data_IF_431743355811
#
_entry.id   IF_431743355811
#
_cell.length_a   1.000
_cell.length_b   1.000
_cell.length_c   1.000
_cell.angle_alpha   90.00
_cell.angle_beta   90.00
_cell.angle_gamma   90.00
#
_symmetry.space_group_name_H-M   'P 1'
#
loop_
_entity.id
_entity.type
_entity.pdbx_description
1 polymer ?
#
# COMPACT_ATOMS: atom_id res chain seq x y z
N UNK A 1 -16.80 8.98 -19.09
CA UNK A 1 -15.97 7.80 -18.59
C UNK A 1 -16.04 8.29 -17.11
N UNK A 2 -16.93 8.25 -15.92
CA UNK A 2 -17.43 8.86 -14.69
C UNK A 2 -15.89 7.84 -14.24
N UNK A 3 -15.32 9.20 -13.26
CA UNK A 3 -14.26 9.23 -12.85
C UNK A 3 -14.37 8.46 -11.16
N UNK A 4 -14.52 7.27 -11.31
CA UNK A 4 -14.38 6.14 -10.02
C UNK A 4 -14.05 7.00 -8.84
N UNK A 5 -14.73 7.68 -7.75
CA UNK A 5 -14.34 8.40 -6.57
C UNK A 5 -13.11 7.53 -5.80
N UNK A 6 -11.96 7.68 -6.17
CA UNK A 6 -10.80 7.48 -5.11
C UNK A 6 -10.92 7.99 -3.93
N UNK A 7 -11.04 6.38 -3.33
CA UNK A 7 -10.83 6.74 -1.78
C UNK A 7 -9.28 6.87 -1.15
N UNK A 8 -8.57 6.35 -1.65
CA UNK A 8 -7.12 7.17 -1.74
C UNK A 8 -6.28 7.81 -2.66
N UNK A 9 -5.91 8.78 -2.21
CA UNK A 9 -4.89 9.32 -3.10
C UNK A 9 -4.17 10.12 -2.56
N UNK A 10 -2.78 9.57 -2.54
CA UNK A 10 -1.49 9.97 -1.40
C UNK A 10 -0.24 9.62 -2.22
N UNK A 11 0.78 10.79 -2.09
CA UNK A 11 2.25 10.88 -1.93
C UNK A 11 2.62 11.06 -0.32
N UNK A 12 4.15 10.13 -0.10
CA UNK A 12 4.55 10.90 0.77
C UNK A 12 6.25 10.41 0.43
N UNK A 13 6.90 10.60 1.70
CA UNK A 13 8.12 10.28 1.43
C UNK A 13 8.67 8.33 1.49
N UNK A 14 9.41 8.17 0.96
CA UNK A 14 9.67 6.46 1.67
C UNK A 14 10.04 6.93 2.89
N UNK A 15 10.64 7.55 4.03
CA UNK A 15 11.38 7.89 5.12
C UNK A 15 10.06 8.05 6.07
N UNK A 16 8.75 8.40 5.41
CA UNK A 16 7.53 8.63 6.25
C UNK A 16 6.62 7.36 5.96
N UNK A 17 6.97 6.36 5.42
CA UNK A 17 5.97 5.65 4.82
C UNK A 17 5.18 4.41 5.72
N UNK A 18 5.89 4.70 7.06
CA UNK A 18 5.33 3.69 8.67
C UNK A 18 5.17 5.05 9.51
N UNK A 19 4.94 6.06 9.11
CA UNK A 19 4.86 7.02 10.08
C UNK A 19 2.83 7.13 10.55
N UNK A 20 2.51 6.18 9.97
CA UNK A 20 0.95 5.43 10.75
C UNK A 20 1.22 4.63 11.64
N UNK A 21 2.36 3.73 11.47
CA UNK A 21 2.52 2.71 12.56
C UNK A 21 2.62 3.10 14.03
N UNK A 22 1.87 2.33 15.48
CA UNK A 22 1.74 2.70 16.36
C UNK A 22 3.19 2.69 16.97
N UNK A 23 3.38 3.79 18.07
CA UNK A 23 4.75 3.82 18.85
C UNK A 23 5.39 2.62 19.08
N UNK A 24 4.51 1.52 19.80
CA UNK A 24 4.75 -0.24 20.50
C UNK A 24 6.02 -0.42 18.47
N UNK A 25 5.63 0.18 17.11
CA UNK A 25 5.92 -0.41 16.53
C UNK A 25 7.30 0.60 16.00
N UNK A 26 7.83 1.40 16.67
CA UNK A 26 8.53 2.50 16.14
C UNK A 26 10.22 1.96 15.88
N UNK A 27 10.16 0.49 16.45
CA UNK A 27 11.42 0.23 15.92
C UNK A 27 11.03 -0.21 14.40
N UNK A 28 10.27 -0.30 13.82
CA UNK A 28 10.42 -0.61 12.72
C UNK A 28 10.47 0.61 11.51
N UNK A 29 10.62 1.79 11.72
CA UNK A 29 10.72 3.32 11.22
C UNK A 29 12.39 2.75 12.05
N UNK A 30 13.34 2.28 12.87
CA UNK A 30 14.45 2.70 12.59
C UNK A 30 15.02 1.38 11.86
N UNK A 31 14.43 0.47 11.46
CA UNK A 31 14.58 -0.50 10.76
C UNK A 31 14.91 0.17 9.22
N UNK A 32 13.35 0.49 8.47
CA UNK A 32 13.46 1.45 7.42
C UNK A 32 14.60 2.12 6.88
N UNK A 33 14.63 3.14 8.32
CA UNK A 33 15.35 4.47 7.98
C UNK A 33 16.99 3.64 8.08
N UNK A 34 17.27 3.08 9.45
CA UNK A 34 18.46 2.03 8.81
C UNK A 34 19.30 1.80 7.97
N UNK A 35 17.96 1.02 7.17
CA UNK A 35 18.44 0.33 6.15
C UNK A 35 18.49 0.95 5.07
N UNK A 36 17.66 2.16 4.60
CA UNK A 36 17.68 3.40 3.73
C UNK A 36 19.48 3.90 3.47
N UNK A 37 19.60 4.23 5.26
CA UNK A 37 21.02 4.49 5.58
C UNK A 37 22.19 3.57 5.26
N UNK A 38 22.10 2.65 6.02
CA UNK A 38 23.15 1.30 5.39
C UNK A 38 22.84 0.54 4.44
N UNK A 39 21.89 0.54 3.76
CA UNK A 39 21.92 0.41 2.32
C UNK A 39 22.75 1.25 1.29
N UNK A 40 22.78 2.10 1.93
CA UNK A 40 24.00 3.08 0.78
C UNK A 40 25.21 2.80 1.07
N UNK A 41 25.49 1.74 2.09
CA UNK A 41 26.69 1.10 2.45
C UNK A 41 27.26 -0.52 2.21
N UNK A 42 26.53 -1.39 2.36
CA UNK A 42 26.54 -2.62 2.14
C UNK A 42 27.20 -3.54 0.99
N UNK A 43 26.02 -3.31 0.07
CA UNK A 43 26.26 -3.91 -1.37
C UNK A 43 27.46 -3.39 -1.86
N UNK A 44 27.63 -1.72 -1.99
CA UNK A 44 28.93 -0.89 -2.10
C UNK A 44 30.31 -1.64 -1.88
N UNK A 45 30.55 -2.34 -0.59
CA UNK A 45 31.50 -2.76 -0.21
C UNK A 45 32.08 -4.33 -0.74
N UNK A 46 30.98 -5.06 -1.49
CA UNK A 46 30.76 -6.73 -1.52
C UNK A 46 31.12 -6.59 -3.12
N UNK A 47 30.63 -5.80 -3.82
CA UNK A 47 30.61 -5.26 -5.73
C UNK A 47 31.18 -4.84 -5.94
N UNK A 48 31.58 -3.62 -5.32
CA UNK A 48 32.55 -2.62 -6.15
C UNK A 48 33.54 -1.95 -5.94
N UNK A 49 34.18 -2.81 -4.12
CA UNK A 49 35.21 -2.63 -3.89
C UNK A 49 35.23 -1.09 -3.83
N UNK A 50 36.74 -0.27 -3.28
CA UNK A 50 36.87 0.85 -2.91
C UNK A 50 36.59 2.05 -3.82
N UNK A 51 35.78 1.81 -5.25
CA UNK A 51 35.51 2.86 -6.08
C UNK A 51 34.19 2.93 -5.88
N UNK A 52 33.29 2.47 -5.44
CA UNK A 52 32.01 2.77 -5.04
C UNK A 52 31.53 4.08 -3.90
N UNK A 53 33.06 4.45 -3.62
CA UNK A 53 33.23 5.68 -2.83
C UNK A 53 33.20 6.61 -3.75
N UNK A 54 33.26 7.07 -4.90
CA UNK A 54 34.06 7.75 -5.80
C UNK A 54 32.86 7.90 -6.95
N UNK A 55 31.35 7.63 -6.76
CA UNK A 55 30.23 7.49 -7.37
C UNK A 55 28.92 8.07 -6.75
N UNK A 56 28.65 9.02 -6.53
CA UNK A 56 27.73 9.31 -5.59
C UNK A 56 26.20 8.68 -6.51
N UNK A 57 25.80 8.14 -6.08
CA UNK A 57 23.99 8.02 -6.58
C UNK A 57 24.07 6.32 -6.95
N UNK A 58 24.47 5.64 -7.26
CA UNK A 58 24.22 4.45 -7.78
C UNK A 58 23.87 3.32 -6.50
N UNK A 59 24.14 3.36 -5.35
CA UNK A 59 24.08 2.26 -3.95
C UNK A 59 23.03 2.46 -2.92
N UNK A 60 22.67 3.97 -3.09
CA UNK A 60 20.67 3.82 -2.68
C UNK A 60 19.93 2.96 -2.83
N UNK A 61 19.72 3.02 -3.92
CA UNK A 61 18.38 2.08 -4.61
C UNK A 61 18.38 0.75 -3.80
N UNK A 62 19.47 -0.03 -3.92
CA UNK A 62 19.94 -1.44 -3.91
C UNK A 62 19.22 -2.09 -2.33
N UNK A 63 19.80 -1.33 -1.42
CA UNK A 63 19.59 -2.16 0.15
C UNK A 63 18.70 -1.11 0.98
N UNK A 64 18.22 0.01 -0.10
CA UNK A 64 16.86 -0.05 0.81
C UNK A 64 15.76 -0.81 0.49
N UNK A 65 15.97 -1.92 -0.69
CA UNK A 65 15.09 -2.85 -0.68
C UNK A 65 15.06 -3.66 0.36
N UNK A 66 16.14 -4.97 0.16
CA UNK A 66 16.22 -5.81 1.08
C UNK A 66 15.63 -5.40 2.68
N UNK A 67 15.85 -4.27 3.25
CA UNK A 67 15.63 -3.69 4.87
C UNK A 67 13.55 -3.11 4.24
N UNK A 68 13.57 -2.83 3.38
CA UNK A 68 12.04 -2.83 3.18
C UNK A 68 11.23 -4.38 3.26
N UNK A 69 11.71 -5.09 2.50
CA UNK A 69 11.11 -6.71 2.13
C UNK A 69 11.19 -6.92 3.76
N UNK A 70 11.99 -7.08 4.30
CA UNK A 70 12.15 -7.86 5.98
C UNK A 70 11.39 -6.96 6.88
N UNK A 71 11.56 -5.93 6.74
CA UNK A 71 10.16 -5.10 7.78
C UNK A 71 9.06 -5.18 7.50
N UNK A 72 8.53 -4.91 6.34
CA UNK A 72 7.25 -5.49 5.88
C UNK A 72 6.88 -6.87 6.19
N UNK A 73 7.58 -8.18 5.88
CA UNK A 73 7.65 -9.21 6.29
C UNK A 73 7.33 -9.54 7.89
N UNK A 74 8.30 -8.38 8.45
CA UNK A 74 8.29 -8.62 10.26
C UNK A 74 6.82 -8.26 10.76
N UNK A 75 6.66 -7.19 9.72
CA UNK A 75 5.20 -6.02 10.37
C UNK A 75 4.11 -7.00 9.74
N UNK A 76 3.87 -7.67 8.77
CA UNK A 76 3.23 -8.99 8.64
C UNK A 76 3.12 -9.87 9.89
N UNK A 77 4.10 -10.75 10.05
CA UNK A 77 3.70 -11.52 11.13
C UNK A 77 3.60 -10.99 12.82
N UNK A 78 4.16 -9.95 12.94
CA UNK A 78 3.38 -9.20 13.99
C UNK A 78 1.94 -8.77 14.05
N UNK A 79 1.78 -8.27 12.75
CA UNK A 79 0.48 -7.97 13.02
C UNK A 79 -0.62 -8.87 12.33
N UNK A 80 -0.42 -10.19 12.34
CA UNK A 80 -1.29 -11.35 12.61
C UNK A 80 -1.06 -11.73 13.81
N UNK A 81 -0.36 -11.35 14.77
CA UNK A 81 -0.79 -11.19 16.26
C UNK A 81 -1.11 -10.50 17.04
N UNK A 82 -1.68 -9.27 16.32
CA UNK A 82 -2.45 -8.01 16.79
C UNK A 82 -4.20 -7.89 16.93
N UNK A 83 -4.22 -9.00 15.64
CA UNK A 83 -5.60 -9.52 15.45
C UNK A 83 -5.91 -10.45 16.46
N UNK A 84 -7.18 -10.76 17.30
CA UNK A 84 -6.99 -11.86 18.04
C UNK A 84 -7.30 -13.09 16.78
N UNK A 85 -6.45 -13.27 16.27
CA UNK A 85 -6.68 -14.64 15.62
C UNK A 85 -7.58 -14.07 13.90
N UNK A 86 -7.41 -14.97 12.90
CA UNK A 86 -8.36 -14.17 11.61
C UNK A 86 -9.59 -15.05 12.07
N UNK A 87 -10.78 -14.07 11.66
CA UNK A 87 -11.76 -14.19 11.82
C UNK A 87 -12.60 -14.59 10.38
N UNK A 88 -13.14 -15.85 10.41
CA UNK A 88 -13.74 -16.18 9.06
C UNK A 88 -14.88 -15.29 8.59
N UNK A 89 -15.45 -14.94 7.57
CA UNK A 89 -16.38 -14.02 7.21
C UNK A 89 -17.95 -14.40 7.76
N UNK A 90 -17.89 -15.60 7.52
CA UNK A 90 -19.04 -16.40 8.40
C UNK A 90 -19.41 -15.20 9.64
N UNK A 91 -18.53 -15.14 10.43
CA UNK A 91 -18.60 -14.90 11.75
C UNK A 91 -18.46 -13.37 12.28
N UNK A 92 -17.95 -12.74 10.78
CA UNK A 92 -17.55 -10.96 10.90
C UNK A 92 -19.11 -10.30 11.48
N UNK A 93 -20.22 -10.68 11.21
CA UNK A 93 -21.05 -10.09 11.85
C UNK A 93 -21.93 -10.47 13.29
N UNK A 94 -21.49 -11.05 13.59
CA UNK A 94 -21.24 -11.72 15.08
C UNK A 94 -20.02 -10.44 15.98
N UNK A 95 -19.10 -10.42 15.36
CA UNK A 95 -18.12 -9.12 15.82
C UNK A 95 -18.57 -7.75 16.31
N UNK A 96 -18.02 -7.39 17.42
CA UNK A 96 -18.82 -6.40 17.70
C UNK A 96 -18.08 -5.41 16.77
N UNK A 97 -19.19 -4.14 16.78
CA UNK A 97 -18.41 -3.01 15.98
C UNK A 97 -17.34 -2.33 16.36
N UNK A 98 -16.32 -1.60 16.17
CA UNK A 98 -15.23 -1.48 16.52
C UNK A 98 -14.17 -2.32 17.01
N UNK A 99 -14.35 -3.94 16.69
CA UNK A 99 -13.64 -4.68 16.91
C UNK A 99 -12.52 -4.80 15.86
N UNK A 100 -11.19 -4.98 16.25
CA UNK A 100 -9.91 -4.72 15.59
C UNK A 100 -10.24 -6.27 14.67
N UNK A 101 -10.45 -6.37 13.38
CA UNK A 101 -10.50 -8.01 12.62
C UNK A 101 -9.35 -8.37 11.93
N UNK A 102 -9.00 -9.58 11.79
CA UNK A 102 -8.58 -10.14 10.59
C UNK A 102 -9.32 -11.16 9.48
N UNK A 103 -9.12 -10.52 8.73
CA UNK A 103 -10.44 -11.18 7.65
C UNK A 103 -9.35 -11.47 6.22
N UNK A 104 -9.60 -13.04 5.88
CA UNK A 104 -8.85 -13.47 4.13
C UNK A 104 -9.95 -13.43 3.36
N UNK A 105 -9.55 -13.33 2.47
CA UNK A 105 -10.90 -13.49 1.19
C UNK A 105 -10.37 -12.89 -0.17
N UNK A 106 -10.88 -13.10 -1.29
CA UNK A 106 -10.32 -13.12 -2.69
C UNK A 106 -11.04 -11.06 -2.86
N UNK A 107 -10.49 -10.72 -3.47
CA UNK A 107 -10.97 -9.56 -3.94
C UNK A 107 -11.69 -9.57 -5.39
N UNK A 108 -12.68 -8.85 -5.16
CA UNK A 108 -13.97 -8.60 -5.72
C UNK A 108 -14.88 -7.15 -5.60
N UNK A 109 -14.24 -7.01 -7.29
CA UNK A 109 -14.56 -5.10 -7.40
C UNK A 109 -15.47 -5.07 -8.93
N UNK A 110 -16.27 -4.00 -8.99
CA UNK A 110 -16.45 -3.47 -9.99
C UNK A 110 -16.07 -2.13 -10.20
N UNK A 111 -15.64 -1.50 -9.47
CA UNK A 111 -15.03 -0.02 -9.74
C UNK A 111 -13.35 -0.34 -9.77
N UNK A 112 -12.45 -0.02 -10.62
CA UNK A 112 -11.57 0.10 -10.52
C UNK A 112 -10.29 1.35 -11.02
N UNK A 113 -9.57 1.46 -11.19
CA UNK A 113 -8.50 2.28 -11.30
C UNK A 113 -7.25 1.62 -12.08
N UNK A 114 -6.66 2.65 -13.36
CA UNK A 114 -5.86 2.20 -14.34
C UNK A 114 -4.53 1.84 -13.40
N UNK A 115 -3.52 0.86 -13.55
CA UNK A 115 -2.13 1.05 -13.37
C UNK A 115 -1.16 2.39 -13.79
N UNK A 116 -0.78 3.14 -12.91
CA UNK A 116 0.19 4.10 -13.53
C UNK A 116 1.75 3.29 -14.37
N UNK A 117 1.90 2.18 -13.95
CA UNK A 117 3.36 1.68 -14.96
C UNK A 117 2.64 1.24 -16.06
N UNK A 118 1.85 0.05 -15.83
CA UNK A 118 1.35 -1.01 -17.10
C UNK A 118 -0.29 -0.79 -17.16
N UNK A 119 -0.87 0.33 -17.03
CA UNK A 119 -2.40 0.44 -17.17
C UNK A 119 -3.18 -0.77 -17.23
N UNK A 120 -2.90 -1.33 -16.45
CA UNK A 120 -4.00 -2.43 -15.95
C UNK A 120 -5.08 -2.20 -14.67
N UNK A 121 -6.01 -2.38 -15.07
CA UNK A 121 -7.21 -2.37 -14.11
C UNK A 121 -6.57 -3.14 -12.33
N UNK A 122 -7.05 -2.05 -11.61
CA UNK A 122 -6.44 -2.69 -10.57
C UNK A 122 -7.40 -1.55 -9.51
N UNK A 123 -7.86 -2.28 -8.01
CA UNK A 123 -8.47 -2.11 -6.92
C UNK A 123 -7.91 -0.47 -5.76
N UNK A 124 -6.34 -0.99 -5.63
CA UNK A 124 -5.06 -0.66 -4.90
C UNK A 124 -3.88 -0.93 -5.81
N UNK A 125 -3.64 0.58 -6.11
CA UNK A 125 -1.88 0.56 -6.48
C UNK A 125 -1.12 1.23 -5.53
N UNK A 126 0.41 0.58 -5.57
CA UNK A 126 1.17 1.45 -5.00
C UNK A 126 2.56 1.33 -5.50
N UNK A 127 2.64 2.64 -6.07
CA UNK A 127 4.04 2.66 -6.83
C UNK A 127 5.29 3.31 -5.93
N UNK A 128 6.59 2.81 -6.26
CA UNK A 128 7.33 3.82 -5.06
C UNK A 128 8.20 4.26 -6.76
N UNK A 129 8.40 5.49 -6.51
CA UNK A 129 9.77 6.09 -6.97
C UNK A 129 10.64 6.70 -6.17
N UNK A 130 11.98 6.31 -7.24
CA UNK A 130 12.98 7.08 -6.70
C UNK A 130 13.48 8.10 -8.16
N UNK A 131 13.73 9.14 -7.47
CA UNK A 131 13.76 10.44 -8.69
C UNK A 131 15.08 11.05 -8.11
N UNK A 132 16.20 10.62 -8.58
CA UNK A 132 17.34 11.36 -8.06
C UNK A 132 17.76 10.39 -6.34
N UNK A 133 18.27 11.29 -5.41
CA UNK A 133 18.07 10.91 -3.88
C UNK A 133 16.67 10.67 -3.45
N UNK A 134 15.69 11.07 -3.97
CA UNK A 134 14.72 11.50 -3.10
C UNK A 134 13.87 10.26 -3.93
N UNK A 135 13.44 9.31 -2.44
CA UNK A 135 12.28 8.19 -2.45
C UNK A 135 10.94 8.87 -2.07
N UNK A 136 9.82 8.24 -2.98
CA UNK A 136 8.55 8.85 -2.96
C UNK A 136 7.77 7.16 -2.83
N UNK A 137 6.83 7.62 -2.43
CA UNK A 137 5.75 6.53 -2.42
C UNK A 137 4.39 7.17 -2.40
N UNK A 138 3.70 6.59 -3.96
CA UNK A 138 2.62 7.20 -4.33
C UNK A 138 1.48 5.62 -3.92
N UNK A 139 0.00 6.11 -3.28
CA UNK A 139 -1.12 5.15 -3.27
C UNK A 139 -2.50 5.76 -3.57
N UNK A 140 -2.78 4.60 -4.37
CA UNK A 140 -4.22 4.79 -4.77
C UNK A 140 -5.17 3.75 -4.65
N UNK A 141 -6.50 4.28 -4.53
CA UNK A 141 -7.14 3.09 -4.06
C UNK A 141 -8.71 3.47 -4.39
N UNK A 142 -9.53 2.48 -4.71
CA UNK A 142 -10.49 2.40 -4.64
C UNK A 142 -11.55 1.89 -3.55
N UNK A 143 -13.18 1.98 -3.38
CA UNK A 143 -13.40 0.57 -2.25
C UNK A 143 -13.95 -0.12 -3.08
N UNK A 144 -13.45 -1.47 -2.19
CA UNK A 144 -14.11 -2.77 -2.88
C UNK A 144 -14.66 -3.65 -1.99
N UNK A 145 -14.67 -5.22 -2.62
CA UNK A 145 -15.56 -5.97 -1.48
C UNK A 145 -14.47 -7.51 -1.50
N UNK A 146 -14.06 -8.07 -0.55
CA UNK A 146 -13.64 -9.60 -0.44
C UNK A 146 -14.68 -10.72 -0.71
N UNK A 147 -14.71 -11.79 -0.68
CA UNK A 147 -15.48 -12.71 -0.69
C UNK A 147 -14.82 -13.92 -0.20
N UNK A 148 -15.63 -14.65 0.28
CA UNK A 148 -15.09 -16.24 0.82
C UNK A 148 -15.29 -17.27 -0.36
N UNK A 149 -15.03 -18.55 -0.41
CA UNK A 149 -15.25 -19.59 -0.84
C UNK A 149 -16.73 -20.33 -1.04
N UNK A 150 -17.37 -19.49 0.31
CA UNK A 150 -19.04 -19.79 0.21
C UNK A 150 -19.73 -18.51 -0.25
N UNK A 151 -18.92 -17.55 -0.95
CA UNK A 151 -20.13 -16.32 -1.59
C UNK A 151 -20.09 -14.89 -0.79
N UNK A 152 -19.73 -15.14 0.31
CA UNK A 152 -20.04 -14.05 1.11
C UNK A 152 -19.29 -12.93 1.17
N UNK A 153 -19.64 -12.00 1.07
CA UNK A 153 -18.61 -10.48 0.62
C UNK A 153 -19.04 -9.59 2.13
N UNK A 154 -17.83 -8.98 1.94
CA UNK A 154 -17.76 -8.05 2.51
C UNK A 154 -16.91 -6.39 2.33
N UNK A 155 -17.80 -5.35 2.37
CA UNK A 155 -16.85 -4.37 1.63
C UNK A 155 -15.99 -3.76 2.44
N UNK A 156 -15.04 -3.79 1.76
CA UNK A 156 -13.49 -2.58 2.24
C UNK A 156 -13.78 -1.26 1.78
N UNK A 157 -13.79 -0.47 3.09
CA UNK A 157 -13.46 1.02 2.54
C UNK A 157 -11.94 1.37 2.70
N UNK A 158 -11.75 2.07 1.67
CA UNK A 158 -10.50 2.22 1.67
C UNK A 158 -9.21 3.30 2.27
N UNK A 159 -10.50 4.11 2.56
CA UNK A 159 -10.12 5.65 2.97
C UNK A 159 -8.96 5.25 4.28
N UNK A 160 -8.30 6.26 4.27
CA UNK A 160 -7.09 5.87 5.62
C UNK A 160 -6.17 4.46 5.52
N UNK A 161 -6.49 3.69 4.12
CA UNK A 161 -6.60 2.37 4.52
C UNK A 161 -4.14 2.66 3.82
N UNK A 162 -3.85 1.07 4.21
CA UNK A 162 -2.21 1.03 3.96
C UNK A 162 -1.98 -0.56 2.90
N UNK A 163 -1.84 -0.65 2.08
CA UNK A 163 -0.70 -1.44 1.46
C UNK A 163 0.57 -2.16 1.93
N UNK A 164 0.49 -3.42 2.28
CA UNK A 164 1.76 -3.98 2.83
C UNK A 164 2.23 -5.08 2.21
N UNK A 165 1.95 -4.66 0.74
CA UNK A 165 3.23 -5.16 -0.03
C UNK A 165 4.92 -5.39 -0.34
N UNK A 166 5.59 -6.06 -0.83
CA UNK A 166 6.90 -6.11 -1.30
C UNK A 166 6.98 -5.64 -2.37
N UNK A 167 7.67 -4.87 -2.92
CA UNK A 167 8.03 -4.32 -4.21
C UNK A 167 8.50 -5.17 -5.27
N UNK A 168 8.00 -5.66 -6.16
CA UNK A 168 8.35 -6.53 -7.02
C UNK A 168 9.42 -6.33 -7.75
N UNK A 169 9.68 -5.37 -8.94
CA UNK A 169 11.22 -4.96 -9.11
C UNK A 169 11.03 -3.99 -9.59
N UNK A 170 12.27 -2.74 -9.49
CA UNK A 170 12.38 -1.11 -10.12
C UNK A 170 12.76 -1.76 -11.19
N UNK A 171 12.23 -0.30 -12.50
CA UNK A 171 12.61 -0.43 -13.79
C UNK A 171 12.63 1.47 -13.97
N UNK A 172 13.84 1.66 -15.10
CA UNK A 172 13.71 2.66 -15.31
C UNK A 172 12.26 2.94 -16.18
N UNK A 173 11.99 3.98 -15.88
CA UNK A 173 10.54 4.72 -16.44
C UNK A 173 11.42 5.89 -17.41
N UNK A 174 10.58 5.76 -18.52
CA UNK A 174 11.02 6.30 -19.74
C UNK A 174 9.50 6.95 -20.30
N UNK A 175 10.46 7.92 -21.79
CA UNK A 175 8.76 8.56 -22.51
C UNK A 175 7.23 8.62 -21.94
N UNK A 176 6.68 7.92 -22.22
CA UNK A 176 4.85 8.20 -21.54
C UNK A 176 4.77 8.15 -20.50
N UNK A 177 5.34 6.42 -20.18
CA UNK A 177 4.75 6.34 -18.83
C UNK A 177 5.68 7.20 -17.65
N UNK A 178 6.74 7.49 -17.90
CA UNK A 178 7.25 8.52 -17.32
C UNK A 178 6.70 9.32 -16.71
N UNK A 179 6.43 10.45 -17.95
CA UNK A 179 5.59 11.65 -18.06
C UNK A 179 4.38 11.54 -17.46
N UNK A 180 3.26 10.52 -17.26
CA UNK A 180 2.30 10.09 -16.56
C UNK A 180 1.78 9.67 -14.82
N UNK A 181 3.29 9.34 -14.48
CA UNK A 181 3.42 9.17 -13.42
C UNK A 181 4.19 10.25 -12.83
N UNK A 182 4.77 11.41 -13.75
CA UNK A 182 5.46 12.29 -12.78
C UNK A 182 4.03 13.44 -12.63
N UNK A 183 3.46 13.13 -13.62
CA UNK A 183 2.01 14.37 -13.65
C UNK A 183 1.14 13.80 -12.35
N UNK A 184 1.24 12.38 -11.87
CA UNK A 184 -0.02 12.27 -10.93
C UNK A 184 0.80 12.47 -9.74
N UNK A 185 1.88 12.40 -9.57
CA UNK A 185 2.40 12.45 -8.66
C UNK A 185 2.71 14.27 -8.30
N UNK A 186 2.99 14.98 -9.34
CA UNK A 186 3.05 16.75 -9.07
C UNK A 186 1.75 17.03 -8.84
N UNK A 187 0.34 16.50 -9.46
CA UNK A 187 -0.63 16.83 -8.60
C UNK A 187 -0.71 16.59 -7.04
N UNK A 188 -0.10 15.94 -6.31
CA UNK A 188 -0.17 15.76 -5.00
C UNK A 188 1.33 16.60 -3.70
N UNK A 189 0.88 17.86 -4.37
CA UNK A 189 1.55 18.73 -3.21
C UNK A 189 2.92 18.90 -3.58
N UNK A 190 3.76 17.81 -3.63
CA UNK A 190 5.11 17.56 -3.92
C UNK A 190 6.35 18.73 -4.84
N UNK A 191 4.96 19.31 -5.41
CA UNK A 191 5.69 20.45 -6.73
C UNK A 191 6.51 20.50 -5.98
N UNK A 192 6.27 21.54 -4.64
CA UNK A 192 7.58 22.51 -4.26
C UNK A 192 8.14 21.85 -3.71
N UNK A 193 8.56 20.49 -3.17
CA UNK A 193 9.20 19.70 -2.91
C UNK A 193 10.53 19.34 -4.06
N UNK A 194 9.99 18.86 -5.27
CA UNK A 194 10.78 18.54 -6.09
C UNK A 194 11.23 19.57 -6.86
N UNK A 195 10.82 21.03 -6.63
CA UNK A 195 11.48 22.32 -7.41
C UNK A 195 12.24 22.40 -5.89
N UNK A 196 12.35 22.58 -5.05
CA UNK A 196 13.45 22.98 -4.68
C UNK A 196 14.69 22.18 -4.21
N UNK A 197 15.16 20.70 -4.85
CA UNK A 197 16.08 20.04 -4.97
C UNK A 197 16.45 19.80 -6.01
N UNK A 198 15.91 20.63 -7.12
CA UNK A 198 16.34 20.54 -8.89
C UNK A 198 15.67 19.38 -9.40
N UNK A 199 15.09 18.71 -9.20
CA UNK A 199 14.47 17.79 -9.62
C UNK A 199 13.80 17.73 -10.65
N UNK A 200 14.31 17.77 -11.75
CA UNK A 200 13.59 17.94 -13.40
C UNK A 200 14.54 16.95 -14.16
N UNK A 201 15.79 16.46 -14.12
CA UNK A 201 16.78 15.98 -15.19
C UNK A 201 17.22 14.84 -14.88
N UNK A 202 16.35 13.84 -13.46
CA UNK A 202 17.03 12.75 -13.20
C UNK A 202 16.19 11.50 -13.30
N UNK A 203 17.39 10.01 -13.95
CA UNK A 203 16.75 8.67 -14.25
C UNK A 203 15.76 8.65 -13.30
N UNK A 204 14.41 8.12 -13.89
CA UNK A 204 12.83 7.92 -12.86
C UNK A 204 12.93 6.46 -12.79
N UNK A 205 13.35 5.87 -11.79
CA UNK A 205 12.87 4.77 -11.15
C UNK A 205 11.59 4.16 -11.01
N UNK A 206 10.82 3.14 -10.98
CA UNK A 206 9.75 3.44 -10.56
C UNK A 206 9.28 1.32 -10.41
N UNK A 207 8.84 1.34 -9.39
CA UNK A 207 8.05 -0.31 -9.33
C UNK A 207 6.86 -0.13 -8.65
N UNK A 208 5.56 -0.98 -9.17
CA UNK A 208 4.17 -0.66 -8.87
C UNK A 208 4.23 -2.33 -8.14
N UNK A 209 3.63 -2.05 -7.44
CA UNK A 209 2.41 -3.06 -6.87
C UNK A 209 1.30 -2.57 -6.95
N UNK A 210 0.66 -4.09 -7.60
CA UNK A 210 -1.01 -3.92 -8.21
C UNK A 210 -1.78 -4.65 -7.76
N UNK A 211 -2.69 -4.36 -6.79
CA UNK A 211 -4.14 -5.33 -6.36
C UNK A 211 -5.06 -5.41 -7.12
N UNK A 212 -5.66 -6.60 -7.85
CA UNK A 212 -6.19 -6.70 -8.60
C UNK A 212 -7.81 -7.48 -8.28
N UNK A 213 -8.80 -7.37 -8.87
CA UNK A 213 -9.99 -8.66 -8.77
C UNK A 213 -9.29 -10.11 -8.94
N UNK A 214 -9.59 -10.75 -8.04
CA UNK A 214 -9.29 -11.88 -8.18
C UNK A 214 -8.23 -12.18 -6.64
N UNK A 215 -7.72 -11.37 -6.46
CA UNK A 215 -6.12 -11.43 -5.47
C UNK A 215 -6.72 -12.05 -4.63
N UNK A 216 -5.49 -12.64 -3.49
CA UNK A 216 -6.11 -13.10 -2.36
C UNK A 216 -5.60 -11.99 -1.46
N UNK A 217 -6.47 -11.84 -0.47
CA UNK A 217 -5.60 -10.82 0.83
C UNK A 217 -6.44 -11.13 2.05
N UNK A 218 -5.31 -10.36 3.02
CA UNK A 218 -5.71 -10.11 4.90
C UNK A 218 -6.28 -8.94 4.56
N UNK A 219 -6.83 -8.77 5.62
CA UNK A 219 -7.43 -7.06 5.95
C UNK A 219 -7.63 -7.17 6.97
N UNK A 220 -6.59 -6.46 7.64
CA UNK A 220 -6.87 -5.57 9.49
C UNK A 220 -7.44 -4.73 9.39
N UNK A 221 -8.56 -4.08 10.18
CA UNK A 221 -9.44 -3.10 10.07
C UNK A 221 -10.30 -3.30 11.15
N UNK A 222 -10.73 -2.08 11.01
CA UNK A 222 -12.06 -2.02 12.50
C UNK A 222 -13.44 -2.76 11.86
N UNK A 223 -14.02 -3.39 12.44
CA UNK A 223 -15.14 -3.70 11.18
C UNK A 223 -16.40 -2.96 11.86
N UNK A 224 -17.26 -2.43 11.47
CA UNK A 224 -18.81 -1.58 11.20
C UNK A 224 -19.41 -2.51 11.00
N UNK A 225 -20.43 -1.98 10.78
CA UNK A 225 -22.05 -2.29 9.97
C UNK A 225 -22.60 -0.77 8.67
N UNK A 226 -22.52 -1.31 7.47
CA UNK A 226 -22.95 -0.07 6.56
C UNK A 226 -24.57 -0.29 6.23
N UNK A 227 -24.83 0.60 5.51
CA UNK A 227 -26.58 -0.27 5.39
C UNK A 227 -25.84 -0.98 3.98
N UNK A 228 -26.63 -2.44 3.56
CA UNK A 228 -26.39 -3.00 2.29
C UNK A 228 -26.79 -2.82 1.41
N UNK A 229 -25.98 -1.93 0.04
CA UNK A 229 -26.68 -1.67 -1.08
C UNK A 229 -27.51 -2.67 -1.78
N UNK A 230 -27.17 -4.60 -1.33
CA UNK A 230 -28.17 -5.01 -2.32
C UNK A 230 -29.18 -5.68 -1.47
N UNK A 231 -29.77 -5.29 -0.18
CA UNK A 231 -30.57 -5.53 -0.01
C UNK A 231 -31.84 -4.71 0.01
N UNK A 232 -33.16 -5.04 -0.45
CA UNK A 232 -34.43 -5.09 -0.63
C UNK A 232 -34.57 -3.97 0.81
N UNK A 233 -35.07 -2.67 0.06
CA UNK A 233 -35.41 -1.67 1.02
C UNK A 233 -36.85 -2.32 1.41
N UNK A 234 -36.40 -2.74 2.53
CA UNK A 234 -37.58 -3.70 3.53
C UNK A 234 -38.58 -2.39 4.05
N UNK A 235 -39.34 -2.34 4.48
CA UNK A 235 -40.56 -1.43 5.06
C UNK A 235 -40.43 -0.76 6.48
N UNK A 236 -39.52 -1.48 7.14
CA UNK A 236 -39.19 -1.20 8.42
C UNK A 236 -37.83 -1.12 9.24
N UNK A 237 -36.85 -1.87 8.46
CA UNK A 237 -35.29 -2.26 8.53
C UNK A 237 -34.41 -1.69 7.73
N UNK A 238 -33.30 -1.23 7.66
CA UNK A 238 -32.24 -1.43 6.26
C UNK A 238 -31.53 -2.47 6.77
N UNK A 239 -31.20 -3.96 5.64
CA UNK A 239 -30.70 -4.66 6.15
C UNK A 239 -28.79 -4.01 6.00
N UNK A 240 -28.43 -4.45 7.02
CA UNK A 240 -26.78 -3.98 7.54
C UNK A 240 -26.02 -4.87 7.28
N UNK A 241 -25.26 -4.83 6.63
CA UNK A 241 -23.57 -6.09 6.32
C UNK A 241 -22.75 -5.69 7.07
N UNK A 242 -21.86 -6.39 7.29
CA UNK A 242 -20.23 -6.17 7.88
C UNK A 242 -19.41 -4.85 6.80
N UNK A 243 -18.88 -4.58 7.27
CA UNK A 243 -17.34 -4.03 6.50
C UNK A 243 -16.75 -3.60 6.91
N UNK A 244 -15.62 -3.41 6.06
CA UNK A 244 -13.90 -3.10 7.36
C UNK A 244 -13.51 -1.45 7.03
N UNK A 245 -13.13 -1.04 7.59
CA UNK A 245 -12.14 0.37 7.60
C UNK A 245 -11.45 0.54 8.39
N UNK A 246 -10.77 1.71 8.33
CA UNK A 246 -9.58 2.49 9.23
C UNK A 246 -10.17 3.18 10.02
N UNK A 247 -9.88 3.16 11.31
CA UNK A 247 -9.84 3.51 12.78
C UNK A 247 -8.84 4.67 13.31
N UNK A 248 -9.29 5.00 14.07
CA UNK A 248 -8.58 6.17 14.81
C UNK A 248 -6.94 5.86 15.50
N UNK A 249 -6.83 4.76 15.42
CA UNK A 249 -5.63 4.07 16.03
C UNK A 249 -4.91 2.79 15.50
N UNK A 250 -5.50 2.79 13.94
CA UNK A 250 -4.57 1.55 13.60
C UNK A 250 -5.75 2.16 11.97
N UNK A 251 -5.14 2.18 10.97
CA UNK A 251 -5.21 2.27 9.23
C UNK A 251 -5.60 0.78 9.62
N UNK A 252 -6.48 0.80 8.74
CA UNK A 252 -7.23 -0.20 7.70
C UNK A 252 -5.89 -1.03 6.37
N UNK A 253 -5.15 -2.18 7.01
CA UNK A 253 -3.82 -2.51 6.64
C UNK A 253 -4.41 -3.81 5.57
N UNK A 254 -4.24 -3.46 3.88
CA UNK A 254 -4.42 -4.97 3.39
C UNK A 254 -3.00 -5.14 2.91
N UNK A 255 -2.76 -6.57 2.76
CA UNK A 255 -1.85 -7.88 2.67
C UNK A 255 -1.91 -8.48 1.79
N UNK A 256 -1.58 -8.56 0.57
CA UNK A 256 -1.58 -9.57 -0.19
C UNK A 256 -0.80 -11.10 0.34
N UNK A 257 -1.78 -12.11 -0.34
CA UNK A 257 -1.35 -13.46 0.25
C UNK A 257 -0.19 -14.15 -0.45
N UNK A 258 -0.17 -13.75 -1.70
CA UNK A 258 1.52 -13.46 -2.40
C UNK A 258 1.76 -12.80 -2.61
N UNK A 259 3.22 -13.05 -1.60
CA UNK A 259 4.17 -12.04 -1.97
C UNK A 259 4.77 -12.69 -3.12
N UNK A 260 4.66 -11.90 -4.65
CA UNK A 260 5.47 -12.43 -6.01
C UNK A 260 6.78 -12.68 -5.34
#
# INVERSE_FOLDING_TARGET
MTHACRSVDRVHLLAEDLDWAPRAFAWLHRGVAATIVAGASIPALIEFGPVAWFVPGLVAPVASRVGNRAARALARRRLARVARGEVDLARLDDERDGAVVRVRGTVDATDTLPGLVADEPTVYRRVQLSLGSVQLVHEAAVDFAITDDAGRRVRVFTAGSRLLCAMPRQYLLSGPVRDRVLDEVRRSYIDALLRSRGVFHFDTMGDEYRLRPGDVVDVIGYKTRVVDPRGDRLARDNPFAAALRSGRRLPLLIVPAAAP
#
